data_IF_236469016412
#
_entry.id   IF_236469016412
#
_cell.length_a   1.000
_cell.length_b   1.000
_cell.length_c   1.000
_cell.angle_alpha   90.00
_cell.angle_beta   90.00
_cell.angle_gamma   90.00
#
_symmetry.space_group_name_H-M   'P 1'
#
loop_
_entity.id
_entity.type
_entity.pdbx_description
1 polymer ?
#
# COMPACT_ATOMS: atom_id res chain seq x y z
N UNK A 1 27.53 -7.04 -4.55
CA UNK A 1 26.51 -8.10 -4.35
C UNK A 1 25.22 -7.69 -4.68
N UNK A 2 24.06 -7.94 -4.82
CA UNK A 2 22.48 -6.98 -4.95
C UNK A 2 22.49 -6.87 -3.90
N UNK A 3 22.38 -8.79 -2.75
CA UNK A 3 21.84 -8.31 -1.18
C UNK A 3 22.28 -7.20 -0.76
N UNK A 4 23.99 -6.78 -0.64
CA UNK A 4 24.22 -5.57 -0.25
C UNK A 4 23.77 -4.30 -0.41
N UNK A 5 23.54 -4.44 -1.67
CA UNK A 5 23.36 -2.79 -2.46
C UNK A 5 21.83 -2.85 -1.88
N UNK A 6 20.84 -3.83 -1.60
CA UNK A 6 19.72 -3.44 -0.61
C UNK A 6 19.54 -3.33 0.57
N UNK A 7 20.44 -3.78 1.25
CA UNK A 7 20.58 -4.01 2.51
C UNK A 7 21.12 -2.53 3.09
N UNK A 8 22.05 -2.11 1.88
CA UNK A 8 22.81 -0.29 2.32
C UNK A 8 21.46 0.44 1.72
N UNK A 9 20.71 0.22 1.09
CA UNK A 9 19.57 0.70 0.20
C UNK A 9 18.79 0.90 1.60
N UNK A 10 18.25 -0.17 2.46
CA UNK A 10 17.19 -0.21 3.58
C UNK A 10 17.45 0.44 4.72
N UNK A 11 18.77 0.40 5.03
CA UNK A 11 19.53 1.41 5.67
C UNK A 11 19.67 2.51 6.19
N UNK A 12 19.95 3.16 4.80
CA UNK A 12 20.11 4.50 4.01
C UNK A 12 18.41 4.64 4.07
N UNK A 13 17.29 4.21 3.83
CA UNK A 13 16.25 4.91 3.75
C UNK A 13 15.53 4.58 5.27
N UNK A 14 15.65 3.73 6.04
CA UNK A 14 15.64 3.60 7.56
C UNK A 14 16.57 4.85 7.93
N UNK A 15 17.12 5.43 7.83
CA UNK A 15 17.86 6.41 8.77
C UNK A 15 17.48 8.08 7.94
N UNK A 16 16.65 8.32 6.93
CA UNK A 16 16.31 9.04 6.02
C UNK A 16 14.59 9.10 6.79
N UNK A 17 14.09 8.21 7.13
CA UNK A 17 12.61 8.15 7.73
C UNK A 17 12.77 8.31 9.04
N UNK A 18 13.88 8.03 10.50
CA UNK A 18 13.86 8.12 11.05
C UNK A 18 13.96 9.30 11.42
N UNK A 19 14.71 10.69 10.82
CA UNK A 19 14.99 12.17 10.81
C UNK A 19 13.53 13.14 10.55
N UNK A 20 12.93 12.27 9.91
CA UNK A 20 11.46 12.83 9.29
C UNK A 20 10.10 12.83 10.47
N UNK A 21 10.23 11.68 11.89
CA UNK A 21 9.35 11.30 12.54
C UNK A 21 9.20 12.21 13.95
N UNK A 22 9.98 13.45 13.91
CA UNK A 22 10.04 14.02 15.67
C UNK A 22 8.68 14.70 15.42
N UNK A 23 7.68 14.79 14.94
CA UNK A 23 6.29 16.02 15.29
C UNK A 23 5.14 14.57 15.10
N UNK A 24 5.44 13.83 14.99
CA UNK A 24 4.01 12.83 15.53
C UNK A 24 3.28 12.43 16.52
N UNK A 25 2.24 11.99 16.72
CA UNK A 25 1.48 11.44 17.70
C UNK A 25 2.28 9.95 17.98
N UNK A 26 2.55 9.94 19.45
CA UNK A 26 3.43 8.21 19.43
C UNK A 26 1.87 7.02 18.46
N UNK A 27 1.17 6.79 17.84
CA UNK A 27 0.52 6.23 17.49
C UNK A 27 0.60 6.36 15.98
N UNK A 28 0.57 8.13 15.67
CA UNK A 28 0.88 7.96 14.11
C UNK A 28 2.19 7.81 13.45
N UNK A 29 3.28 7.33 15.09
CA UNK A 29 4.63 7.05 14.94
C UNK A 29 4.57 5.28 14.22
N UNK A 30 3.61 4.58 14.88
CA UNK A 30 3.24 3.16 15.17
C UNK A 30 2.91 2.70 14.04
N UNK A 31 1.83 3.39 13.57
CA UNK A 31 1.01 3.22 12.48
C UNK A 31 1.97 3.66 11.08
N UNK A 32 2.94 4.56 10.45
CA UNK A 32 4.29 4.29 9.75
C UNK A 32 5.15 3.27 10.05
N UNK A 33 5.44 3.22 10.99
CA UNK A 33 6.51 1.70 11.16
C UNK A 33 5.49 0.90 10.87
N UNK A 34 4.10 0.56 11.26
CA UNK A 34 3.76 -0.90 10.64
C UNK A 34 3.50 -0.36 8.68
N UNK A 35 3.12 0.49 8.55
CA UNK A 35 2.92 0.26 7.06
C UNK A 35 4.08 0.25 6.54
N UNK A 36 5.37 0.55 7.10
CA UNK A 36 6.66 0.45 6.37
C UNK A 36 7.13 -0.86 6.44
N UNK A 37 6.33 -2.06 7.61
CA UNK A 37 7.08 -3.24 7.41
C UNK A 37 5.95 -3.88 6.84
N UNK A 38 4.89 -3.04 6.53
CA UNK A 38 4.33 -4.06 5.04
C UNK A 38 4.89 -3.82 3.50
N UNK A 39 5.28 -2.57 3.79
CA UNK A 39 6.08 -2.26 2.29
C UNK A 39 7.38 -3.00 2.27
N UNK A 40 8.18 -3.25 2.93
CA UNK A 40 9.19 -4.16 3.21
C UNK A 40 9.42 -5.45 3.19
N UNK A 41 8.04 -6.22 3.57
CA UNK A 41 7.52 -7.78 3.63
C UNK A 41 7.26 -7.71 1.78
N UNK A 42 6.58 -6.87 0.93
CA UNK A 42 6.09 -7.39 -0.26
C UNK A 42 7.04 -6.85 -0.92
N UNK A 43 8.15 -6.05 -1.10
CA UNK A 43 8.60 -5.09 -2.02
C UNK A 43 9.66 -6.19 -2.30
N UNK A 44 10.36 -7.36 -1.67
CA UNK A 44 10.62 -8.26 -2.24
C UNK A 44 10.51 -9.07 -3.06
N UNK A 45 8.85 -9.43 -2.83
CA UNK A 45 8.10 -9.95 -3.67
C UNK A 45 7.77 -9.63 -4.72
N UNK A 46 7.69 -8.51 -5.37
CA UNK A 46 7.69 -7.37 -6.35
C UNK A 46 8.79 -7.60 -7.07
N UNK A 47 9.99 -7.30 -6.57
CA UNK A 47 10.97 -7.40 -7.67
C UNK A 47 11.26 -8.50 -8.38
N UNK A 48 11.43 -10.02 -7.63
CA UNK A 48 11.51 -11.42 -7.65
C UNK A 48 9.91 -11.57 -8.71
N UNK A 49 8.85 -11.07 -8.84
CA UNK A 49 8.16 -11.18 -10.05
C UNK A 49 8.38 -10.56 -10.71
N UNK A 50 8.83 -9.23 -10.94
CA UNK A 50 9.11 -8.74 -11.96
C UNK A 50 10.44 -9.24 -12.87
N UNK A 51 11.23 -9.95 -12.02
CA UNK A 51 12.47 -10.78 -12.57
C UNK A 51 12.25 -11.96 -13.42
N UNK A 52 11.05 -12.91 -13.09
CA UNK A 52 10.55 -13.82 -13.21
C UNK A 52 10.03 -14.11 -14.52
N UNK A 53 8.99 -12.73 -14.14
CA UNK A 53 8.09 -12.59 -15.47
C UNK A 53 8.26 -12.63 -17.11
N UNK A 54 9.93 -11.99 -16.71
CA UNK A 54 10.52 -11.47 -18.31
C UNK A 54 10.10 -10.43 -19.27
N UNK A 55 10.21 -10.70 -20.18
CA UNK A 55 9.39 -9.56 -21.50
C UNK A 55 8.00 -9.74 -21.70
N UNK A 56 8.01 -11.38 -21.56
CA UNK A 56 6.20 -11.72 -21.87
C UNK A 56 5.38 -11.26 -21.41
N UNK A 57 5.42 -10.93 -20.00
CA UNK A 57 4.07 -10.88 -19.22
C UNK A 57 4.02 -9.60 -18.70
N UNK A 58 3.91 -8.30 -19.32
CA UNK A 58 4.07 -7.23 -19.26
C UNK A 58 3.05 -6.25 -18.44
N UNK A 59 2.34 -7.29 -18.64
CA UNK A 59 0.82 -6.78 -17.61
C UNK A 59 0.57 -7.28 -16.39
N UNK A 60 1.41 -7.86 -15.94
CA UNK A 60 1.89 -8.42 -14.75
C UNK A 60 3.03 -7.83 -14.18
N UNK A 61 3.69 -6.75 -14.53
CA UNK A 61 4.70 -6.05 -14.09
C UNK A 61 4.26 -4.76 -13.23
N UNK A 62 5.04 -5.30 -11.80
CA UNK A 62 5.12 -4.12 -10.92
C UNK A 62 5.69 -3.18 -10.78
N UNK A 63 4.55 -1.59 -10.41
CA UNK A 63 5.56 -1.04 -10.31
C UNK A 63 5.06 -0.23 -8.74
N UNK A 64 6.14 0.07 -8.23
CA UNK A 64 6.28 -0.07 -7.02
C UNK A 64 7.03 1.55 -6.45
N UNK A 65 5.40 2.41 -5.45
CA UNK A 65 5.86 3.31 -4.69
C UNK A 65 5.77 3.08 -2.94
N UNK A 66 7.12 3.40 -3.09
CA UNK A 66 7.75 3.45 -1.30
C UNK A 66 6.51 4.39 -0.54
N UNK A 67 6.49 4.04 1.02
CA UNK A 67 5.94 4.94 1.39
C UNK A 67 5.79 5.90 1.81
N UNK A 68 4.77 7.02 1.50
CA UNK A 68 5.01 8.53 1.67
C UNK A 68 3.98 9.15 1.67
N UNK A 69 4.20 10.94 2.33
CA UNK A 69 2.99 11.18 2.79
C UNK A 69 2.39 12.11 1.62
N UNK A 70 1.44 12.26 1.37
CA UNK A 70 0.38 12.63 0.55
C UNK A 70 -0.82 13.00 0.88
N UNK A 71 -1.00 14.08 0.16
CA UNK A 71 -2.19 15.05 0.94
C UNK A 71 -3.05 14.82 -0.39
N UNK A 72 -4.76 14.68 0.41
CA UNK A 72 -5.83 14.10 -0.68
C UNK A 72 -6.85 15.25 0.06
N UNK A 73 -7.98 15.13 -0.86
CA UNK A 73 -9.31 16.15 -0.85
C UNK A 73 -10.17 15.61 0.23
N UNK A 74 -10.49 16.08 1.44
CA UNK A 74 -11.09 15.46 2.82
C UNK A 74 -12.73 14.96 2.20
N UNK A 75 -13.07 15.31 1.31
CA UNK A 75 -14.74 14.65 0.72
C UNK A 75 -14.37 15.06 -0.79
N UNK A 76 -15.62 14.28 -1.52
CA UNK A 76 -15.51 13.98 -2.96
C UNK A 76 -16.11 14.96 -3.94
N UNK A 77 -16.34 15.96 -2.72
CA UNK A 77 -17.17 17.50 -3.24
C UNK A 77 -15.92 18.11 -4.32
N UNK A 78 -16.91 17.89 -5.60
CA UNK A 78 -16.34 18.58 -6.70
C UNK A 78 -16.18 20.24 -6.37
N UNK A 79 -16.38 20.84 -5.40
CA UNK A 79 -15.99 22.44 -5.19
C UNK A 79 -15.39 22.55 -4.47
N UNK A 80 -14.42 23.15 -4.78
CA UNK A 80 -13.65 24.74 -4.63
C UNK A 80 -13.26 24.98 -3.14
N UNK A 81 -13.20 24.32 -2.39
CA UNK A 81 -13.21 24.65 -0.97
C UNK A 81 -11.93 23.76 -0.98
N UNK A 82 -10.93 24.68 -1.10
CA UNK A 82 -9.03 24.35 -0.72
C UNK A 82 -8.84 23.99 0.71
N UNK A 83 -9.74 24.18 1.39
CA UNK A 83 -9.22 24.02 2.66
C UNK A 83 -9.46 22.70 3.83
N UNK A 84 -9.98 21.45 3.31
CA UNK A 84 -9.63 20.28 3.54
C UNK A 84 -8.93 19.00 3.32
N UNK A 85 -7.89 19.56 3.06
CA UNK A 85 -6.74 18.26 2.92
C UNK A 85 -6.44 17.33 3.98
N UNK A 86 -6.53 16.28 3.76
CA UNK A 86 -5.93 15.09 4.72
C UNK A 86 -4.68 14.31 4.18
N UNK A 87 -3.83 14.35 4.79
CA UNK A 87 -2.64 14.38 5.01
C UNK A 87 -2.89 12.40 5.07
N UNK A 88 -2.51 11.61 4.31
CA UNK A 88 -2.31 9.99 4.59
C UNK A 88 -1.06 9.65 4.27
N UNK A 89 -0.75 8.68 4.99
CA UNK A 89 0.56 8.02 5.05
C UNK A 89 0.31 7.21 3.85
N UNK A 90 1.10 6.16 2.39
CA UNK A 90 0.46 5.64 1.70
C UNK A 90 1.67 5.17 0.91
N UNK A 91 1.76 3.77 0.56
CA UNK A 91 2.33 2.67 -0.08
C UNK A 91 1.42 2.49 -1.66
N UNK A 92 2.07 1.93 -2.43
CA UNK A 92 1.69 1.44 -3.90
C UNK A 92 2.28 0.43 -4.59
N UNK A 93 1.69 -0.20 -4.82
CA UNK A 93 2.03 -1.72 -5.96
C UNK A 93 0.70 -1.51 -6.67
N UNK A 94 1.53 -1.46 -8.12
CA UNK A 94 0.57 -1.36 -9.48
C UNK A 94 0.99 -2.09 -10.72
N UNK A 95 0.04 -2.70 -11.25
CA UNK A 95 0.22 -3.57 -12.82
C UNK A 95 -0.12 -2.01 -13.69
N UNK A 96 -0.52 -2.83 -14.70
CA UNK A 96 -1.13 -1.73 -15.81
C UNK A 96 -2.35 -1.17 -15.86
N UNK A 97 -3.56 -2.50 -14.92
CA UNK A 97 -5.07 -2.47 -15.16
C UNK A 97 -5.22 -1.85 -13.57
N UNK A 98 -4.15 -2.21 -12.43
CA UNK A 98 -5.14 -2.39 -10.92
C UNK A 98 -3.96 -1.91 -10.64
N UNK A 99 -3.95 -1.31 -8.92
CA UNK A 99 -3.35 -1.25 -8.19
C UNK A 99 -3.33 -1.30 -7.16
N UNK A 100 -3.24 -1.45 -5.88
CA UNK A 100 -2.84 -2.01 -4.62
C UNK A 100 -2.55 -0.99 -3.77
N UNK A 101 -3.42 -0.19 -3.16
CA UNK A 101 -2.94 1.28 -2.65
C UNK A 101 -3.03 0.98 -0.92
N UNK A 102 -2.04 1.00 -0.27
CA UNK A 102 -2.30 0.86 1.51
C UNK A 102 -2.11 2.41 1.93
N UNK A 103 -2.86 2.20 2.72
CA UNK A 103 -3.35 3.77 2.99
C UNK A 103 -2.95 3.48 4.86
N UNK A 104 -2.44 4.24 5.23
CA UNK A 104 -2.38 4.33 6.69
C UNK A 104 -3.04 5.67 7.31
N UNK A 105 -3.93 5.62 7.98
CA UNK A 105 -4.93 7.01 9.05
C UNK A 105 -4.33 6.52 10.80
N UNK A 106 -4.50 7.04 11.64
CA UNK A 106 -4.14 7.11 13.07
C UNK A 106 -4.43 5.77 13.63
N UNK A 107 -5.42 5.44 13.11
CA UNK A 107 -5.94 3.92 13.75
C UNK A 107 -6.31 2.67 12.40
N UNK A 108 -5.91 3.06 11.33
CA UNK A 108 -6.11 2.16 10.56
C UNK A 108 -5.34 2.04 9.65
N UNK A 109 -4.71 1.00 9.21
CA UNK A 109 -4.46 0.62 7.47
C UNK A 109 -5.37 -0.60 6.57
N UNK A 110 -5.61 0.26 5.72
CA UNK A 110 -6.31 0.12 4.73
C UNK A 110 -6.34 -0.10 3.32
N UNK A 111 -6.03 -1.43 2.70
CA UNK A 111 -6.00 -2.31 1.53
C UNK A 111 -7.02 -2.13 0.41
N UNK A 112 -6.54 -1.12 -0.85
CA UNK A 112 -7.69 -0.66 -1.57
C UNK A 112 -7.14 -1.53 -2.80
N UNK A 113 -7.90 -1.60 -3.52
CA UNK A 113 -7.60 -2.44 -4.82
C UNK A 113 -8.49 -1.65 -5.99
N UNK A 114 -7.80 -0.54 -6.70
CA UNK A 114 -8.40 0.10 -7.72
C UNK A 114 -7.85 0.11 -9.00
N UNK A 115 -8.76 0.74 -9.88
CA UNK A 115 -8.09 0.71 -11.35
C UNK A 115 -6.99 1.96 -11.61
N UNK A 116 -5.84 1.40 -12.33
CA UNK A 116 -4.56 2.32 -12.18
C UNK A 116 -4.83 3.54 -12.86
N UNK A 117 -5.43 3.79 -13.55
CA UNK A 117 -5.67 5.20 -14.50
C UNK A 117 -6.52 6.08 -13.56
N UNK A 118 -7.14 5.30 -12.42
CA UNK A 118 -8.06 6.34 -11.20
C UNK A 118 -7.24 6.70 -9.72
N UNK A 119 -5.97 6.37 -9.99
CA UNK A 119 -5.06 6.17 -8.90
C UNK A 119 -5.01 8.39 -8.61
N UNK A 120 -5.06 8.61 -9.68
CA UNK A 120 -4.86 10.39 -9.37
C UNK A 120 -6.31 10.65 -8.59
N UNK A 121 -7.46 10.22 -8.56
CA UNK A 121 -8.52 10.87 -8.19
C UNK A 121 -8.95 9.88 -6.63
N UNK A 122 -8.07 9.22 -6.08
CA UNK A 122 -7.78 8.24 -4.82
C UNK A 122 -8.98 8.98 -4.04
N UNK A 123 -9.27 9.76 -3.59
CA UNK A 123 -9.93 10.60 -2.56
C UNK A 123 -11.57 10.00 -2.95
N UNK A 124 -12.19 10.74 -4.12
CA UNK A 124 -13.40 10.76 -4.90
C UNK A 124 -13.37 9.27 -5.16
N UNK A 125 -12.84 8.01 -5.44
CA UNK A 125 -12.87 7.02 -5.34
C UNK A 125 -12.89 6.28 -3.89
N UNK A 126 -12.23 5.97 -3.04
CA UNK A 126 -11.86 5.65 -1.17
C UNK A 126 -12.97 5.79 -0.87
N UNK A 127 -13.40 6.94 -1.01
CA UNK A 127 -14.82 7.01 -0.44
C UNK A 127 -16.16 6.48 -0.76
N UNK A 128 -16.15 5.71 -1.45
CA UNK A 128 -17.36 4.95 -2.31
C UNK A 128 -16.89 3.69 -2.30
N UNK A 129 -15.51 3.07 -2.52
CA UNK A 129 -14.25 2.03 -2.46
C UNK A 129 -14.82 0.99 -1.10
N UNK A 130 -15.05 0.34 -1.07
CA UNK A 130 -14.37 -0.82 0.49
C UNK A 130 -13.79 -1.37 0.37
N UNK A 131 -12.55 -1.61 1.37
CA UNK A 131 -11.46 -1.79 1.55
C UNK A 131 -11.21 -3.68 1.39
N UNK A 132 -10.20 -3.89 0.41
CA UNK A 132 -10.33 -5.28 0.81
C UNK A 132 -9.73 -5.83 2.04
N UNK A 133 -9.21 -5.71 2.55
CA UNK A 133 -8.93 -6.00 4.06
C UNK A 133 -8.54 -4.59 4.97
N UNK A 134 -8.17 -4.39 5.94
CA UNK A 134 -7.71 -3.37 7.59
C UNK A 134 -7.25 -4.01 8.89
N UNK A 135 -6.43 -3.20 8.57
CA UNK A 135 -5.54 -3.69 10.32
C UNK A 135 -5.95 -2.10 10.67
N UNK A 136 -6.43 -2.90 12.04
CA UNK A 136 -6.94 -2.18 13.05
C UNK A 136 -6.36 -1.48 13.98
N UNK A 137 -6.03 -0.93 14.64
CA UNK A 137 -5.63 -0.03 16.20
C UNK A 137 -6.28 -0.34 17.47
N UNK A 138 -6.34 -1.11 18.12
CA UNK A 138 -7.42 -1.66 19.44
C UNK A 138 -6.69 -1.36 20.94
N UNK A 139 -6.93 -0.01 21.69
CA UNK A 139 -5.95 0.26 22.61
C UNK A 139 -5.61 -0.66 23.42
N UNK A 140 -6.54 -1.59 23.97
CA UNK A 140 -6.43 -3.31 24.33
C UNK A 140 -4.88 -4.26 23.81
N UNK A 141 -5.59 -4.09 22.55
CA UNK A 141 -4.84 -5.41 21.97
C UNK A 141 -3.54 -4.86 20.85
N UNK A 142 -3.28 -3.34 20.97
CA UNK A 142 -2.81 -3.51 19.35
C UNK A 142 -3.51 -3.33 18.88
N UNK A 143 -2.31 -3.65 17.21
CA UNK A 143 -2.62 -3.84 16.03
C UNK A 143 -3.72 -5.54 15.70
N UNK A 144 -4.61 -5.33 14.91
CA UNK A 144 -5.62 -6.31 14.91
C UNK A 144 -5.64 -6.26 13.70
N UNK A 145 -5.81 -7.77 12.83
CA UNK A 145 -7.07 -8.50 11.72
C UNK A 145 -7.81 -9.43 11.59
N UNK A 146 -9.34 -8.74 11.01
CA UNK A 146 -9.96 -9.71 11.55
C UNK A 146 -10.28 -10.36 13.39
N UNK A 147 -10.07 -9.37 13.81
CA UNK A 147 -10.46 -9.39 15.53
C UNK A 147 -9.12 -10.10 15.94
N UNK A 148 -7.96 -10.47 15.30
CA UNK A 148 -6.77 -11.40 16.11
C UNK A 148 -5.88 -10.46 16.23
N UNK A 149 -5.30 -10.55 16.69
CA UNK A 149 -3.91 -10.05 17.11
C UNK A 149 -2.47 -9.89 16.13
N UNK A 150 -2.29 -8.70 15.27
CA UNK A 150 -0.92 -8.48 14.39
C UNK A 150 0.15 -9.11 14.52
N UNK A 151 0.45 -10.48 14.69
CA UNK A 151 1.98 -10.65 15.00
C UNK A 151 2.70 -10.63 13.65
N UNK A 152 3.83 -11.21 13.45
CA UNK A 152 5.17 -10.95 12.03
C UNK A 152 4.22 -11.99 11.05
N UNK A 153 3.78 -13.33 11.50
CA UNK A 153 3.42 -14.44 10.52
C UNK A 153 2.22 -14.18 9.88
N UNK A 154 1.32 -13.51 10.74
CA UNK A 154 0.12 -12.84 10.33
C UNK A 154 0.24 -11.35 9.38
N UNK A 155 1.33 -11.01 9.42
CA UNK A 155 1.34 -9.33 8.49
C UNK A 155 1.77 -9.52 7.68
N UNK A 156 2.72 -11.04 7.49
CA UNK A 156 3.71 -11.49 6.35
C UNK A 156 2.30 -11.92 5.23
N UNK A 157 1.67 -13.28 5.60
CA UNK A 157 0.87 -13.92 5.65
C UNK A 157 -0.40 -12.81 4.66
N UNK A 158 -0.85 -12.09 5.73
CA UNK A 158 -2.06 -10.82 4.94
C UNK A 158 -1.65 -9.90 4.21
N UNK A 159 -0.72 -9.29 3.82
CA UNK A 159 0.21 -8.96 3.12
C UNK A 159 0.18 -9.12 1.88
N UNK A 160 0.84 -10.49 1.57
CA UNK A 160 0.99 -11.32 0.60
C UNK A 160 -0.18 -11.73 -0.25
N UNK A 161 -1.33 -11.75 0.41
CA UNK A 161 -2.90 -12.46 -0.06
C UNK A 161 -3.33 -11.05 -0.67
N UNK A 162 -2.88 -10.12 -0.08
CA UNK A 162 -3.28 -8.59 -0.61
C UNK A 162 -2.34 -8.30 -2.10
N UNK A 163 -1.45 -8.72 -2.54
CA UNK A 163 -0.64 -9.00 -3.56
C UNK A 163 -0.83 -10.10 -4.27
N UNK A 164 -1.46 -11.30 -4.26
CA UNK A 164 -1.71 -12.39 -4.84
C UNK A 164 -3.48 -11.79 -5.32
N UNK A 165 -4.09 -11.35 -4.42
CA UNK A 165 -5.54 -10.32 -4.97
C UNK A 165 -5.22 -9.63 -6.07
N UNK A 166 -3.60 -9.14 -5.92
CA UNK A 166 -3.49 -7.57 -7.24
C UNK A 166 -3.61 -8.45 -8.52
N UNK A 167 -2.90 -9.75 -8.44
CA UNK A 167 -2.17 -10.19 -9.64
C UNK A 167 -3.38 -10.74 -10.16
N UNK A 168 -4.51 -11.75 -9.34
CA UNK A 168 -5.47 -12.34 -9.55
C UNK A 168 -6.50 -11.64 -10.24
N UNK A 169 -6.35 -10.26 -10.01
CA UNK A 169 -7.24 -9.38 -10.34
C UNK A 169 -7.02 -9.10 -12.00
N UNK A 170 -5.92 -8.78 -11.95
CA UNK A 170 -5.36 -8.26 -12.52
C UNK A 170 -5.02 -9.13 -14.32
N UNK A 171 -5.51 -10.94 -14.10
CA UNK A 171 -5.33 -11.32 -14.93
C UNK A 171 -6.47 -11.68 -15.32
N UNK A 172 -7.36 -12.09 -14.26
CA UNK A 172 -9.04 -11.77 -14.64
C UNK A 172 -9.38 -10.57 -15.92
N UNK A 173 -9.38 -9.43 -15.44
CA UNK A 173 -9.58 -8.04 -16.48
C UNK A 173 -8.99 -8.58 -17.50
N UNK A 174 -7.64 -8.69 -17.77
CA UNK A 174 -6.96 -9.21 -19.11
C UNK A 174 -7.78 -9.96 -19.86
N UNK A 175 -8.27 -10.91 -19.33
CA UNK A 175 -8.62 -11.93 -19.73
C UNK A 175 -10.70 -11.54 -20.77
N UNK A 176 -10.98 -10.49 -20.29
CA UNK A 176 -11.80 -10.23 -20.04
C UNK A 176 -12.45 -8.99 -21.42
N UNK A 177 -10.52 -8.09 -21.40
CA UNK A 177 -10.21 -7.07 -22.42
C UNK A 177 -9.66 -8.11 -23.97
N UNK A 178 -9.27 -9.51 -24.10
CA UNK A 178 -9.14 -10.08 -24.79
C UNK A 178 -10.39 -10.66 -26.03
N UNK A 179 -11.53 -11.12 -24.27
CA UNK A 179 -12.93 -11.56 -25.35
C UNK A 179 -13.65 -10.57 -26.02
N UNK A 180 -13.52 -9.45 -25.78
CA UNK A 180 -13.71 -8.02 -26.58
C UNK A 180 -13.40 -7.62 -27.95
#
# INVERSE_FOLDING_TARGET
DYLDYLTAKTRDYAKSVSVRCESGTSQGNEMKALLERIYFTLEPYAVELNRVNGSDARILELSVQPPCLTNELADGSTQRRADRTVSYYRCRFSTRLLALVIRGSEDCIDFFLIPTDRVLGLSLIEAQTKPLMSFTFEHAQGWTVEGKELNHDRLERYSLLTLEHLLDRTQEEQSLYQRR
#
